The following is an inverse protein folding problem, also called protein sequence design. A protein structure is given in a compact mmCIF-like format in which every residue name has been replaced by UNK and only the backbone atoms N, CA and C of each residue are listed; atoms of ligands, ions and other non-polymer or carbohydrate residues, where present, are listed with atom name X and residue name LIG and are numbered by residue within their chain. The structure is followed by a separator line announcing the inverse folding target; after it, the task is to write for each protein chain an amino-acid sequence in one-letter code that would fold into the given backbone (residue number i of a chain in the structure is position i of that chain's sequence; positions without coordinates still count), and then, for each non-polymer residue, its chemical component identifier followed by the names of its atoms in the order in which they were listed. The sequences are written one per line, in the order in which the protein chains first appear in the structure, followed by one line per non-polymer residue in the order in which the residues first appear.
data_IF_172811473922
#
_entry.id   IF_172811473922
#
_cell.length_a   1.000
_cell.length_b   1.000
_cell.length_c   1.000
_cell.angle_alpha   90.00
_cell.angle_beta   90.00
_cell.angle_gamma   90.00
#
_symmetry.space_group_name_H-M   'P 1'
#
loop_
_entity.id
_entity.type
_entity.pdbx_description
1 polymer ?
#
# COMPACT_ATOMS: atom_id res chain seq x y z
N UNK A 1 -11.69 -16.81 -5.90
CA UNK A 1 -10.26 -16.30 -6.39
C UNK A 1 -9.60 -17.31 -5.83
N UNK A 2 -9.11 -18.29 -6.52
CA UNK A 2 -7.98 -19.65 -6.15
C UNK A 2 -6.85 -18.91 -6.33
N UNK A 3 -6.19 -17.45 -6.37
CA UNK A 3 -5.11 -17.04 -6.42
C UNK A 3 -4.50 -17.61 -5.56
N UNK A 4 -2.82 -17.66 -5.89
CA UNK A 4 -1.38 -18.10 -5.48
C UNK A 4 -1.36 -17.17 -4.48
N UNK A 5 -0.90 -17.64 -3.25
CA UNK A 5 -0.77 -16.54 -1.80
C UNK A 5 1.11 -15.90 -2.25
N UNK A 6 0.74 -14.74 -1.97
CA UNK A 6 2.68 -14.18 -2.37
C UNK A 6 2.91 -13.80 -0.86
N UNK A 7 4.38 -13.76 -0.82
CA UNK A 7 4.88 -12.73 0.24
C UNK A 7 5.01 -11.78 0.00
N UNK A 8 5.17 -11.15 1.39
CA UNK A 8 5.31 -9.47 1.08
C UNK A 8 6.24 -9.16 2.24
N UNK A 9 7.58 -8.87 1.06
CA UNK A 9 8.48 -8.63 2.20
C UNK A 9 9.21 -6.90 2.51
N UNK A 10 9.29 -6.44 3.22
CA UNK A 10 9.48 -5.37 3.68
C UNK A 10 10.56 -4.74 4.49
N UNK A 11 11.35 -5.97 5.36
CA UNK A 11 12.82 -6.00 5.91
C UNK A 11 13.93 -6.90 5.54
N UNK A 12 14.47 -7.33 5.77
CA UNK A 12 15.94 -7.94 5.23
C UNK A 12 15.90 -8.73 4.42
N UNK A 13 14.47 -9.41 4.09
CA UNK A 13 14.34 -10.26 3.08
C UNK A 13 14.25 -9.85 2.07
N UNK A 14 14.11 -8.34 1.49
CA UNK A 14 14.50 -7.59 0.41
C UNK A 14 15.77 -7.77 -0.35
N UNK A 15 17.05 -8.16 0.92
CA UNK A 15 18.18 -8.31 0.69
C UNK A 15 18.39 -9.42 -0.13
N UNK A 16 18.31 -9.35 -1.41
CA UNK A 16 18.99 -11.41 -1.71
C UNK A 16 20.05 -12.35 -1.01
N UNK A 17 20.93 -11.28 -1.16
CA UNK A 17 22.70 -11.76 -0.77
C UNK A 17 22.58 -12.14 0.94
N UNK A 18 21.92 -11.22 1.50
CA UNK A 18 21.34 -11.90 2.77
C UNK A 18 20.83 -13.15 3.26
N UNK A 19 19.80 -12.95 2.13
CA UNK A 19 18.79 -14.67 2.45
C UNK A 19 19.07 -15.52 1.93
N UNK A 20 20.17 -15.42 0.72
CA UNK A 20 20.96 -16.64 0.08
C UNK A 20 22.02 -17.05 1.44
N UNK A 21 22.77 -16.34 1.96
CA UNK A 21 23.83 -16.58 2.60
C UNK A 21 23.10 -16.73 4.19
N UNK A 22 22.11 -16.78 4.58
CA UNK A 22 21.24 -17.50 5.32
C UNK A 22 21.37 -18.99 4.98
N UNK A 23 20.45 -19.14 3.80
CA UNK A 23 20.20 -20.35 3.54
C UNK A 23 21.32 -20.89 3.16
N UNK A 24 22.37 -21.06 2.50
CA UNK A 24 23.70 -21.48 2.53
C UNK A 24 24.31 -22.22 3.87
N UNK A 25 24.20 -21.17 4.84
CA UNK A 25 24.97 -21.23 6.14
C UNK A 25 23.98 -22.02 6.90
N UNK A 26 21.93 -22.59 6.88
CA UNK A 26 21.81 -23.06 7.43
C UNK A 26 21.37 -24.50 6.98
N UNK A 27 21.62 -24.64 5.22
CA UNK A 27 21.21 -25.67 4.74
C UNK A 27 20.40 -25.71 3.71
N UNK A 28 19.31 -24.33 3.91
CA UNK A 28 18.01 -24.46 3.28
C UNK A 28 18.05 -24.42 1.90
N UNK A 29 17.13 -24.28 0.79
CA UNK A 29 16.89 -23.83 -0.26
C UNK A 29 16.41 -22.31 -0.33
N UNK A 30 16.82 -21.36 -1.10
CA UNK A 30 16.28 -20.19 -1.60
C UNK A 30 14.97 -19.84 -1.92
N UNK A 31 14.19 -19.08 -1.03
CA UNK A 31 12.66 -19.36 -0.54
C UNK A 31 11.96 -18.69 -1.82
N UNK A 32 12.51 -17.44 -2.41
CA UNK A 32 11.71 -16.77 -2.94
C UNK A 32 11.97 -17.36 -4.76
N UNK A 33 11.16 -16.98 -5.26
CA UNK A 33 10.76 -16.81 -6.95
C UNK A 33 10.69 -16.00 -7.37
N UNK A 34 9.67 -15.05 -8.22
CA UNK A 34 9.99 -13.95 -9.35
C UNK A 34 9.38 -12.88 -7.69
N UNK A 35 10.00 -11.79 -8.25
CA UNK A 35 9.18 -10.54 -7.90
C UNK A 35 8.43 -10.43 -8.49
N UNK A 36 7.07 -10.06 -7.75
CA UNK A 36 5.74 -10.07 -8.66
C UNK A 36 5.83 -8.29 -9.04
N UNK A 37 5.38 -7.91 -8.04
CA UNK A 37 5.81 -6.33 -8.27
C UNK A 37 6.20 -5.44 -6.98
N UNK A 38 6.38 -3.82 -7.27
CA UNK A 38 6.27 -3.22 -5.54
C UNK A 38 5.57 -3.42 -4.81
N UNK A 39 5.03 -3.03 -3.50
CA UNK A 39 3.60 -2.91 -3.40
C UNK A 39 3.05 -1.94 -1.47
N UNK A 40 2.31 -2.08 -1.39
CA UNK A 40 2.59 -1.15 0.17
C UNK A 40 1.29 -1.76 0.13
N UNK A 41 1.66 -2.37 1.74
CA UNK A 41 0.94 -2.61 2.89
C UNK A 41 -0.03 -1.26 3.24
N UNK A 42 -1.31 -1.50 2.91
CA UNK A 42 -2.04 0.26 3.67
C UNK A 42 -2.55 -0.39 4.79
N UNK A 43 -2.59 0.69 5.58
CA UNK A 43 -2.98 1.22 7.17
C UNK A 43 -2.20 1.07 7.79
N UNK A 44 -0.77 0.14 7.54
CA UNK A 44 0.16 0.41 8.20
C UNK A 44 1.69 1.33 8.21
N UNK A 45 2.43 1.53 9.36
CA UNK A 45 4.00 1.71 9.10
C UNK A 45 4.80 0.99 9.88
N UNK A 46 5.56 1.39 9.21
CA UNK A 46 7.36 0.61 9.92
C UNK A 46 7.28 1.02 11.18
N UNK A 47 7.72 0.05 12.37
CA UNK A 47 8.29 0.50 13.44
C UNK A 47 9.73 -0.15 13.81
N UNK A 48 10.37 -0.20 14.70
CA UNK A 48 11.79 -0.82 15.41
C UNK A 48 11.52 -1.25 16.50
N UNK A 49 10.65 -1.89 17.36
CA UNK A 49 10.39 -2.26 18.80
C UNK A 49 10.43 -3.94 19.55
N UNK A 50 11.92 -4.72 18.71
CA UNK A 50 11.94 -5.76 19.35
C UNK A 50 13.06 -5.38 18.92
N UNK A 51 14.08 -6.40 19.83
CA UNK A 51 15.69 -6.56 19.88
C UNK A 51 16.00 -7.84 19.19
N UNK A 52 16.48 -8.55 18.27
CA UNK A 52 16.91 -9.49 17.51
C UNK A 52 18.27 -9.79 17.90
N UNK A 53 18.52 -10.67 19.26
CA UNK A 53 20.09 -11.40 19.36
C UNK A 53 20.74 -11.41 18.32
N UNK A 54 20.19 -12.32 16.85
CA UNK A 54 20.86 -12.96 16.03
C UNK A 54 21.01 -11.60 14.82
N UNK A 55 20.56 -10.39 14.89
CA UNK A 55 21.01 -9.38 14.18
C UNK A 55 21.31 -8.54 15.40
N UNK A 56 21.92 -8.47 16.60
CA UNK A 56 22.17 -7.66 17.85
C UNK A 56 22.00 -6.65 17.59
N UNK A 57 20.42 -6.08 17.66
CA UNK A 57 19.47 -4.78 18.05
C UNK A 57 18.35 -4.85 17.33
N UNK A 58 17.68 -3.61 17.09
CA UNK A 58 16.43 -3.66 16.53
C UNK A 58 16.02 -3.83 15.11
N UNK A 59 15.05 -5.13 14.61
CA UNK A 59 14.34 -5.23 13.58
C UNK A 59 13.13 -4.67 13.45
N UNK A 60 12.92 -4.33 11.98
CA UNK A 60 12.11 -3.65 11.87
C UNK A 60 10.65 -4.97 11.83
N UNK A 61 9.32 -4.09 12.24
CA UNK A 61 8.08 -4.44 12.72
C UNK A 61 6.99 -3.80 11.61
N UNK A 62 5.83 -4.20 11.35
CA UNK A 62 4.68 -2.86 11.32
C UNK A 62 3.84 -3.33 12.33
N UNK A 63 2.82 -2.00 12.19
CA UNK A 63 1.69 -1.67 13.14
C UNK A 63 0.80 -1.01 12.73
N UNK A 64 -0.40 -1.58 12.75
CA UNK A 64 -1.51 -0.47 12.43
C UNK A 64 -1.61 0.14 12.37
N UNK A 65 -1.79 1.50 10.75
CA UNK A 65 -2.24 3.08 11.67
C UNK A 65 -2.71 3.51 10.52
N UNK A 66 -3.90 3.54 10.49
CA UNK A 66 -4.54 4.19 9.40
C UNK A 66 -4.00 5.24 8.46
N UNK A 67 -3.93 5.65 7.59
CA UNK A 67 -3.92 6.04 6.42
C UNK A 67 -2.17 6.18 5.68
N UNK A 68 -1.62 5.49 6.80
CA UNK A 68 -0.15 4.80 6.67
C UNK A 68 -0.18 4.01 5.21
N UNK A 69 1.57 3.49 5.01
CA UNK A 69 1.33 2.39 3.54
C UNK A 69 2.51 2.36 3.99
N UNK A 70 2.80 0.90 4.69
CA UNK A 70 4.51 0.44 4.37
C UNK A 70 4.45 -0.15 3.28
N UNK A 71 6.02 0.45 2.36
CA UNK A 71 6.51 -0.09 0.95
C UNK A 71 6.80 -1.77 1.20
N UNK A 72 6.56 -2.31 0.49
CA UNK A 72 7.54 -3.50 0.29
C UNK A 72 7.72 -4.24 -1.16
N UNK A 73 8.17 -5.20 -1.35
CA UNK A 73 7.65 -6.29 -2.52
C UNK A 73 6.90 -7.36 -2.50
N UNK A 74 6.60 -7.50 -3.46
CA UNK A 74 5.67 -8.86 -3.56
C UNK A 74 6.75 -10.17 -4.17
N UNK A 75 6.59 -11.19 -3.85
CA UNK A 75 6.97 -12.14 -5.13
C UNK A 75 6.79 -13.72 -4.50
N UNK A 76 6.46 -14.41 -5.74
CA UNK A 76 5.86 -15.96 -5.52
C UNK A 76 6.62 -17.27 -4.57
N UNK A 77 7.05 -17.29 -3.89
CA UNK A 77 7.03 -18.58 -3.48
C UNK A 77 7.76 -19.88 -3.90
N UNK A 78 8.72 -20.42 -3.45
CA UNK A 78 9.07 -21.69 -4.53
C UNK A 78 8.53 -22.72 -3.50
N UNK A 79 8.40 -23.79 -4.22
CA UNK A 79 8.31 -24.86 -3.81
C UNK A 79 9.13 -25.48 -2.44
N UNK A 80 8.33 -25.40 -0.68
CA UNK A 80 8.85 -25.77 0.04
C UNK A 80 9.70 -24.36 0.95
N UNK A 81 9.56 -23.31 -0.03
CA UNK A 81 10.15 -22.08 0.63
C UNK A 81 9.41 -21.51 1.72
N UNK A 82 8.25 -21.98 1.84
CA UNK A 82 7.28 -21.03 2.74
C UNK A 82 7.86 -21.61 4.29
N UNK A 83 8.40 -22.84 4.61
CA UNK A 83 8.97 -24.22 5.43
C UNK A 83 10.21 -22.65 5.43
N UNK A 84 11.09 -22.81 4.56
CA UNK A 84 12.23 -21.83 4.99
C UNK A 84 12.43 -20.37 5.66
N UNK A 85 11.18 -19.60 4.71
CA UNK A 85 10.57 -18.44 5.46
C UNK A 85 10.11 -18.81 7.02
N UNK A 86 9.72 -19.67 7.48
CA UNK A 86 9.14 -19.93 8.75
C UNK A 86 10.45 -20.24 9.49
N UNK A 87 11.35 -21.24 9.62
CA UNK A 87 12.44 -21.19 10.08
C UNK A 87 13.34 -20.01 10.51
N UNK A 88 13.12 -19.20 8.95
CA UNK A 88 14.00 -18.15 9.75
C UNK A 88 13.28 -16.79 10.22
N UNK A 89 12.22 -17.13 9.85
CA UNK A 89 11.38 -16.04 11.02
C UNK A 89 11.03 -16.72 12.37
N UNK A 90 11.65 -18.24 12.91
CA UNK A 90 11.06 -18.50 13.82
C UNK A 90 9.41 -18.12 14.44
N UNK A 91 8.81 -18.31 13.43
CA UNK A 91 7.53 -18.26 13.78
C UNK A 91 6.76 -19.17 14.76
N UNK A 92 7.18 -20.12 15.26
CA UNK A 92 6.77 -20.99 16.65
C UNK A 92 7.30 -19.93 17.82
N UNK A 93 8.17 -18.75 17.60
CA UNK A 93 8.83 -18.13 18.64
C UNK A 93 8.67 -17.18 18.80
N UNK A 94 8.64 -16.10 17.44
CA UNK A 94 8.72 -14.71 17.41
C UNK A 94 7.63 -14.09 16.52
N UNK A 95 7.75 -14.47 15.06
CA UNK A 95 6.95 -13.84 14.40
C UNK A 95 5.40 -14.83 14.00
N UNK A 96 4.59 -14.34 12.95
CA UNK A 96 3.09 -14.31 13.20
C UNK A 96 2.78 -14.13 11.43
N UNK A 97 2.43 -15.31 10.82
CA UNK A 97 1.81 -15.18 9.99
C UNK A 97 0.46 -13.79 9.65
N UNK A 98 0.83 -12.84 8.95
CA UNK A 98 -0.05 -11.97 9.08
C UNK A 98 -0.86 -11.78 7.19
N UNK A 99 -2.32 -12.56 7.09
CA UNK A 99 -2.51 -12.25 6.25
C UNK A 99 -3.25 -11.12 5.71
N UNK A 100 -2.51 -10.74 4.56
CA UNK A 100 -2.76 -9.17 4.24
C UNK A 100 -3.42 -9.10 2.26
N UNK A 101 -3.81 -7.95 2.12
CA UNK A 101 -3.74 -7.34 0.89
C UNK A 101 -3.00 -6.42 0.60
N UNK A 102 -2.00 -6.55 -0.45
CA UNK A 102 -1.16 -6.16 -0.38
C UNK A 102 -1.57 -4.90 -1.86
N UNK A 103 -1.15 -3.23 -2.07
CA UNK A 103 -1.99 -2.78 -2.87
C UNK A 103 -0.51 -2.28 -3.95
N UNK A 104 -0.60 -2.18 -5.40
CA UNK A 104 -0.12 -1.93 -6.32
C UNK A 104 -0.06 -0.71 -6.91
N UNK A 105 0.45 0.28 -7.00
CA UNK A 105 0.29 1.28 -7.86
C UNK A 105 -0.66 1.79 -9.45
N UNK A 106 -1.12 0.55 -9.62
CA UNK A 106 -2.14 0.13 -10.87
C UNK A 106 -3.37 -0.19 -10.07
N UNK A 107 -3.49 -0.06 -8.82
CA UNK A 107 -4.94 -0.21 -8.02
C UNK A 107 -5.64 -1.28 -8.16
N UNK A 108 -4.80 -2.43 -8.51
CA UNK A 108 -5.38 -3.95 -7.85
C UNK A 108 -4.65 -4.35 -6.05
N UNK A 109 -5.48 -5.35 -5.97
CA UNK A 109 -5.17 -5.62 -4.78
C UNK A 109 -4.29 -7.12 -5.17
N UNK A 110 -3.82 -7.57 -3.78
CA UNK A 110 -2.75 -9.12 -3.47
C UNK A 110 -3.14 -9.50 -2.96
N UNK A 111 -3.69 -11.28 -2.43
CA UNK A 111 -3.51 -11.35 -0.76
C UNK A 111 -2.28 -11.88 -0.97
N UNK A 112 -1.55 -11.66 0.17
CA UNK A 112 -0.18 -11.85 0.31
C UNK A 112 -0.21 -12.17 1.68
N UNK A 113 0.64 -13.02 2.35
CA UNK A 113 1.75 -13.05 3.92
C UNK A 113 2.41 -12.14 4.08
N UNK A 114 2.44 -11.43 5.16
CA UNK A 114 3.59 -10.48 5.48
C UNK A 114 3.61 -11.34 7.07
N UNK A 115 5.07 -11.27 7.42
CA UNK A 115 5.45 -11.37 9.19
C UNK A 115 5.87 -10.47 10.05
N UNK A 116 4.65 -10.42 10.58
CA UNK A 116 4.71 -9.33 12.00
C UNK A 116 5.14 -10.06 13.33
N UNK A 117 5.80 -9.60 14.27
CA UNK A 117 6.48 -9.88 15.01
C UNK A 117 4.81 -9.76 16.62
N UNK A 118 5.31 -10.79 16.86
CA UNK A 118 4.30 -11.20 17.92
C UNK A 118 4.15 -9.76 19.11
N UNK A 119 2.94 -9.51 19.29
CA UNK A 119 2.75 -8.16 20.20
C UNK A 119 3.22 -8.36 21.67
N UNK A 120 3.42 -9.72 21.78
CA UNK A 120 3.58 -9.83 23.03
C UNK A 120 5.13 -10.24 23.31
N UNK A 121 6.09 -9.79 22.57
CA UNK A 121 7.32 -10.17 22.60
C UNK A 121 7.54 -8.53 22.14
N UNK A 122 7.24 -7.63 21.77
CA UNK A 122 7.62 -6.69 21.83
C UNK A 122 7.73 -5.52 22.28
N UNK A 123 8.52 -4.31 22.34
CA UNK A 123 9.00 -3.09 23.23
C UNK A 123 7.57 -1.91 23.03
N UNK A 124 7.45 -1.26 24.17
CA UNK A 124 6.66 -0.75 23.87
C UNK A 124 7.35 0.83 23.22
N UNK A 125 8.56 1.00 23.52
CA UNK A 125 9.54 1.68 23.07
C UNK A 125 10.61 1.46 21.62
N UNK A 126 11.08 2.56 20.94
CA UNK A 126 12.16 2.23 19.87
C UNK A 126 13.10 1.58 20.36
N UNK A 127 13.78 0.23 19.60
CA UNK A 127 15.10 -0.50 19.57
C UNK A 127 15.66 -0.02 18.41
N UNK A 128 17.15 0.49 18.47
CA UNK A 128 17.62 1.00 17.67
C UNK A 128 18.45 -0.37 16.82
N UNK A 129 18.67 -0.28 15.63
CA UNK A 129 19.09 -0.77 14.71
C UNK A 129 20.58 -1.20 14.99
N UNK A 130 20.78 -1.96 14.45
CA UNK A 130 22.24 -2.34 14.42
C UNK A 130 22.95 -2.09 12.65
N UNK A 131 24.21 -1.08 12.78
CA UNK A 131 24.42 -0.83 11.60
C UNK A 131 24.51 -2.33 10.19
N UNK A 132 24.72 -2.92 10.45
CA UNK A 132 24.67 -4.27 9.43
C UNK A 132 23.17 -4.37 9.03
N UNK A 133 22.42 -4.37 10.17
CA UNK A 133 20.85 -4.52 9.47
C UNK A 133 20.60 -3.70 8.70
N UNK A 134 20.84 -2.44 9.10
CA UNK A 134 20.20 -1.01 8.68
C UNK A 134 20.94 -1.18 7.05
N UNK A 135 22.45 -1.02 6.84
CA UNK A 135 22.63 -1.77 5.40
C UNK A 135 21.86 -2.84 4.58
N UNK A 136 21.66 -3.77 5.32
CA UNK A 136 21.14 -5.02 4.43
C UNK A 136 19.56 -4.17 3.92
N UNK A 137 18.87 -3.79 4.68
CA UNK A 137 17.48 -3.41 4.76
C UNK A 137 17.62 -2.58 3.73
N UNK A 138 18.66 -1.61 3.72
CA UNK A 138 18.68 -0.07 2.87
C UNK A 138 19.19 -0.71 1.34
N UNK A 139 20.43 -1.49 1.59
CA UNK A 139 20.48 -2.24 0.01
C UNK A 139 19.84 -3.54 -0.43
N UNK A 140 18.69 -3.65 -0.15
CA UNK A 140 17.25 -4.33 -0.67
C UNK A 140 16.23 -3.78 -1.15
N UNK A 141 15.73 -2.27 -0.27
CA UNK A 141 15.29 -1.23 -0.89
C UNK A 141 15.73 -0.75 -1.83
N UNK A 142 17.25 -0.25 -2.18
CA UNK A 142 17.28 0.16 -3.18
C UNK A 142 17.41 -0.60 -4.44
N UNK A 143 18.05 -1.98 -4.21
CA UNK A 143 17.97 -2.75 -5.22
C UNK A 143 16.30 -3.13 -5.69
N UNK A 144 15.17 -2.87 -5.04
CA UNK A 144 13.86 -2.88 -5.61
C UNK A 144 13.05 -1.42 -6.45
N UNK A 145 14.22 -0.76 -5.97
CA UNK A 145 13.67 0.73 -6.14
C UNK A 145 12.17 1.01 -5.15
N UNK A 146 12.53 0.93 -4.29
CA UNK A 146 11.87 0.90 -3.19
C UNK A 146 11.98 2.26 -2.46
N UNK A 147 10.85 3.71 -2.19
CA UNK A 147 11.65 4.28 -1.38
C UNK A 147 11.67 4.05 0.44
N UNK A 148 12.93 4.81 0.64
CA UNK A 148 13.03 4.29 2.14
C UNK A 148 12.89 5.75 2.73
N UNK A 149 12.37 6.49 2.54
CA UNK A 149 11.88 7.64 3.46
C UNK A 149 11.01 7.58 4.62
N UNK A 150 10.31 6.34 4.73
CA UNK A 150 9.50 5.42 5.83
C UNK A 150 10.98 4.93 6.64
N UNK A 151 11.28 4.03 5.85
CA UNK A 151 12.25 3.23 6.56
C UNK A 151 13.83 4.21 7.38
N UNK A 152 14.14 5.65 7.00
CA UNK A 152 14.90 6.17 7.53
C UNK A 152 14.58 7.16 8.59
N UNK A 153 12.92 7.64 8.47
CA UNK A 153 12.72 7.80 9.87
C UNK A 153 12.58 7.01 11.09
N UNK A 154 12.32 5.85 10.78
CA UNK A 154 12.67 4.68 11.87
C UNK A 154 13.69 4.49 12.39
N UNK A 155 14.51 4.29 11.89
CA UNK A 155 16.07 4.13 11.99
C UNK A 155 16.70 5.45 12.73
N UNK A 156 16.29 6.78 12.44
CA UNK A 156 16.71 7.26 13.33
C UNK A 156 15.50 7.86 14.39
N UNK A 157 14.88 6.58 15.03
CA UNK A 157 13.96 6.75 16.28
C UNK A 157 12.84 7.66 15.73
N UNK A 158 12.16 7.84 14.82
CA UNK A 158 11.24 9.28 14.41
C UNK A 158 10.22 8.18 14.14
N UNK A 159 8.63 8.84 14.56
CA UNK A 159 7.76 8.51 13.95
C UNK A 159 8.02 8.75 11.82
N UNK A 160 7.66 7.72 11.77
CA UNK A 160 7.60 7.80 9.90
C UNK A 160 6.45 9.17 9.52
N UNK A 161 6.54 9.56 8.66
CA UNK A 161 5.39 10.60 7.86
C UNK A 161 4.60 9.59 6.85
N UNK A 162 3.58 10.05 6.68
CA UNK A 162 2.69 9.41 5.72
C UNK A 162 3.45 9.44 4.53
N UNK A 163 3.60 8.31 3.91
CA UNK A 163 4.33 7.53 2.38
C UNK A 163 3.60 8.41 1.51
N UNK A 164 2.67 8.35 1.37
CA UNK A 164 0.94 8.86 0.23
C UNK A 164 0.36 9.73 1.00
N UNK A 165 0.32 11.08 0.53
CA UNK A 165 -0.24 11.87 0.95
C UNK A 165 -1.42 12.82 0.15
N UNK A 166 -1.30 12.58 -0.91
CA UNK A 166 -2.04 12.56 -2.05
C UNK A 166 -3.62 11.75 -2.11
N UNK A 167 -4.55 12.10 -2.13
CA UNK A 167 -5.83 11.91 -2.87
C UNK A 167 -6.64 12.01 -4.32
N UNK A 168 -6.95 11.13 -4.52
CA UNK A 168 -7.47 11.61 -6.52
C UNK A 168 -8.49 11.17 -5.85
N UNK A 169 -9.42 12.25 -6.90
CA UNK A 169 -10.88 12.45 -6.98
C UNK A 169 -11.37 12.56 -8.05
N UNK A 170 -12.88 11.70 -8.74
CA UNK A 170 -13.07 12.11 -9.51
C UNK A 170 -14.65 11.59 -9.74
N UNK A 171 -15.54 12.55 -8.79
CA UNK A 171 -16.91 12.62 -8.63
C UNK A 171 -17.27 13.34 -7.80
N UNK A 172 -18.07 13.06 -7.08
CA UNK A 172 -19.05 13.75 -6.05
C UNK A 172 -18.16 14.77 -4.46
N UNK A 173 -16.30 14.32 -4.76
CA UNK A 173 -15.73 14.59 -3.88
C UNK A 173 -14.79 16.16 -4.72
N UNK A 174 -15.16 16.37 -6.15
CA UNK A 174 -14.06 17.47 -7.09
C UNK A 174 -14.60 18.69 -6.23
N UNK A 175 -14.29 19.63 -6.33
CA UNK A 175 -13.91 20.92 -5.90
C UNK A 175 -15.91 21.52 -6.54
N UNK A 176 -16.34 21.06 -7.23
CA UNK A 176 -17.35 21.33 -7.98
C UNK A 176 -19.04 20.51 -7.32
N UNK A 177 -18.06 19.38 -6.69
CA UNK A 177 -18.92 18.39 -6.39
C UNK A 177 -19.67 18.66 -4.94
N UNK A 178 -20.81 18.13 -4.61
CA UNK A 178 -21.66 17.88 -3.68
C UNK A 178 -21.24 17.67 -2.54
N UNK A 179 -20.77 16.91 -2.69
CA UNK A 179 -19.59 16.50 -1.04
C UNK A 179 -18.13 16.85 -0.70
N UNK A 180 -17.54 17.80 -1.85
CA UNK A 180 -16.45 18.26 -1.55
C UNK A 180 -15.83 18.61 -0.41
N UNK A 181 -17.39 19.33 0.63
CA UNK A 181 -16.72 19.78 1.86
C UNK A 181 -16.27 18.85 2.87
N UNK A 182 -16.78 17.33 2.74
CA UNK A 182 -16.22 16.18 2.84
C UNK A 182 -14.31 16.22 3.22
N UNK A 183 -14.30 16.62 1.91
CA UNK A 183 -12.99 16.80 2.15
C UNK A 183 -11.84 18.17 2.48
N UNK A 184 -12.68 19.12 2.21
CA UNK A 184 -12.22 20.33 2.53
C UNK A 184 -11.69 20.00 3.89
N UNK A 185 -12.22 20.00 4.67
CA UNK A 185 -11.48 19.40 5.97
C UNK A 185 -10.08 18.64 6.55
N UNK A 186 -9.17 18.16 5.35
CA UNK A 186 -8.86 17.58 5.78
C UNK A 186 -7.84 17.61 4.69
N UNK A 187 -7.96 18.42 3.17
CA UNK A 187 -6.90 18.96 2.30
C UNK A 187 -6.71 20.66 2.40
N UNK A 188 -5.48 19.91 1.78
CA UNK A 188 -5.38 21.69 1.41
C UNK A 188 -5.57 21.74 0.00
N UNK A 189 -6.66 23.04 0.23
CA UNK A 189 -7.23 23.34 -1.00
C UNK A 189 -6.62 23.99 -2.26
N UNK A 190 -5.48 24.64 -1.71
CA UNK A 190 -4.51 25.09 -2.52
C UNK A 190 -3.26 24.50 -3.06
N UNK A 191 -3.83 23.35 -2.88
CA UNK A 191 -2.39 22.23 -3.39
C UNK A 191 -3.93 21.40 -4.82
N UNK A 192 -4.97 21.66 -4.91
CA UNK A 192 -5.89 21.16 -5.45
C UNK A 192 -5.01 21.56 -7.02
N UNK A 193 -5.23 20.27 -7.96
CA UNK A 193 -4.49 20.44 -9.32
C UNK A 193 -5.20 19.84 -9.78
N UNK A 194 -5.35 19.49 -11.61
CA UNK A 194 -6.09 18.98 -12.40
C UNK A 194 -5.22 17.08 -12.56
N UNK A 195 -5.53 16.29 -12.65
CA UNK A 195 -4.70 15.12 -12.63
C UNK A 195 -5.55 13.86 -13.51
N UNK A 196 -4.96 13.03 -13.54
CA UNK A 196 -5.30 11.46 -14.40
C UNK A 196 -4.59 10.43 -13.91
N UNK A 197 -5.25 9.31 -13.84
CA UNK A 197 -4.97 8.36 -13.85
C UNK A 197 -5.51 6.95 -14.85
N UNK A 198 -4.74 6.14 -14.93
CA UNK A 198 -5.72 4.76 -15.63
C UNK A 198 -6.50 3.99 -15.34
N UNK A 199 -7.62 4.51 -15.90
CA UNK A 199 -8.71 3.67 -15.58
C UNK A 199 -10.19 4.05 -16.26
N UNK A 200 -11.50 3.06 -15.80
CA UNK A 200 -12.73 3.32 -16.74
C UNK A 200 -13.60 3.76 -15.82
N UNK A 201 -14.33 4.75 -16.14
CA UNK A 201 -15.27 5.67 -15.75
C UNK A 201 -16.67 5.08 -16.11
N UNK A 202 -17.63 5.04 -14.88
CA UNK A 202 -18.62 4.33 -15.57
C UNK A 202 -20.31 5.61 -14.73
N UNK A 203 -21.32 5.82 -15.16
CA UNK A 203 -21.67 6.18 -14.56
C UNK A 203 -23.04 5.33 -13.98
N UNK A 204 -22.99 5.39 -12.34
CA UNK A 204 -24.10 4.58 -11.48
C UNK A 204 -25.38 4.62 -11.24
N UNK A 205 -26.69 4.60 -11.67
CA UNK A 205 -28.03 4.67 -11.63
C UNK A 205 -27.97 5.73 -10.54
N UNK A 206 -27.37 5.27 -9.38
CA UNK A 206 -27.44 6.89 -8.55
C UNK A 206 -26.83 7.95 -8.45
N UNK A 207 -26.66 8.64 -9.69
CA UNK A 207 -25.99 10.23 -9.72
C UNK A 207 -24.40 10.07 -9.15
N UNK A 208 -23.82 8.85 -9.32
CA UNK A 208 -22.41 9.32 -9.27
C UNK A 208 -21.55 8.32 -9.93
N UNK A 209 -20.65 9.03 -10.04
CA UNK A 209 -19.18 7.90 -10.87
C UNK A 209 -18.83 6.75 -10.59
N UNK A 210 -18.74 5.58 -10.95
CA UNK A 210 -18.03 4.79 -9.97
C UNK A 210 -16.52 4.37 -11.46
N UNK A 211 -15.52 4.09 -11.02
CA UNK A 211 -14.26 3.97 -11.53
C UNK A 211 -13.53 2.13 -10.96
N UNK A 212 -13.26 1.38 -12.28
CA UNK A 212 -12.22 0.75 -11.99
C UNK A 212 -10.95 0.99 -12.59
N UNK A 213 -9.95 -0.11 -12.16
CA UNK A 213 -8.46 0.32 -12.99
C UNK A 213 -8.48 -0.28 -14.52
N UNK A 214 -7.90 0.85 -15.48
CA UNK A 214 -7.46 0.03 -16.50
C UNK A 214 -6.50 -0.76 -16.38
N UNK A 215 -6.37 -2.22 -16.45
CA UNK A 215 -5.10 -2.43 -16.60
C UNK A 215 -4.09 -3.22 -17.70
N UNK A 216 -4.53 -1.83 -18.49
CA UNK A 216 -4.32 -1.93 -20.11
C UNK A 216 -3.37 -0.52 -20.51
N UNK A 217 -4.16 0.38 -19.47
CA UNK A 217 -3.31 1.73 -19.61
C UNK A 217 -3.81 2.39 -20.69
N UNK A 218 -5.07 2.00 -21.49
CA UNK A 218 -5.48 2.86 -22.70
C UNK A 218 -6.60 3.67 -22.23
N UNK A 219 -7.19 3.98 -21.43
CA UNK A 219 -8.21 4.57 -21.17
C UNK A 219 -7.82 5.44 -19.92
N UNK A 220 -8.07 6.80 -20.00
CA UNK A 220 -7.99 7.64 -18.74
C UNK A 220 -9.06 8.34 -18.25
N UNK A 221 -9.09 8.54 -17.01
CA UNK A 221 -10.18 9.09 -15.81
C UNK A 221 -9.73 10.52 -15.36
N UNK A 222 -10.42 11.70 -15.55
CA UNK A 222 -10.27 12.89 -15.41
C UNK A 222 -10.47 13.16 -13.87
N UNK A 223 -9.91 13.56 -13.10
CA UNK A 223 -10.46 14.08 -11.92
C UNK A 223 -9.12 15.77 -11.22
N UNK A 224 -9.40 15.40 -9.84
CA UNK A 224 -8.63 16.48 -9.20
C UNK A 224 -7.61 15.30 -8.12
N UNK A 225 -6.35 16.03 -7.68
CA UNK A 225 -5.55 15.70 -6.97
C UNK A 225 -4.93 16.79 -5.59
N UNK A 226 -5.40 16.18 -4.47
CA UNK A 226 -5.47 16.81 -3.21
C UNK A 226 -4.18 16.42 -2.37
N UNK A 227 -3.67 16.98 -1.59
CA UNK A 227 -2.64 16.80 -0.41
C UNK A 227 -3.39 17.12 0.84
N UNK A 228 -3.60 15.80 1.52
CA UNK A 228 -4.28 15.51 2.54
C UNK A 228 -3.20 16.29 4.01
N UNK A 229 -4.15 17.03 4.31
CA UNK A 229 -2.79 17.37 5.86
C UNK A 229 -2.93 16.90 6.55
N UNK A 230 -3.96 15.92 6.94
CA UNK A 230 -4.09 14.92 7.71
C UNK A 230 -4.67 13.61 7.25
N UNK A 231 -4.03 12.34 6.26
CA UNK A 231 -4.83 10.95 5.83
C UNK A 231 -5.52 10.70 6.91
N UNK A 232 -5.29 10.09 8.37
CA UNK A 232 -5.88 9.33 9.16
C UNK A 232 -7.36 10.09 9.04
N UNK A 233 -7.40 10.84 9.78
CA UNK A 233 -8.60 11.82 9.75
C UNK A 233 -9.53 11.97 8.23
N UNK A 234 -8.87 12.20 7.67
CA UNK A 234 -9.73 11.86 5.64
C UNK A 234 -10.27 11.06 6.02
N UNK A 235 -9.55 9.69 6.08
CA UNK A 235 -10.11 8.27 6.03
C UNK A 235 -11.07 7.68 7.09
N UNK A 236 -10.61 8.37 8.17
CA UNK A 236 -11.99 8.12 9.25
C UNK A 236 -13.46 8.29 8.81
N UNK A 237 -13.65 9.58 7.90
CA UNK A 237 -14.76 10.36 7.52
C UNK A 237 -15.07 9.73 6.12
N UNK A 238 -14.00 9.68 4.93
CA UNK A 238 -13.86 9.48 3.59
C UNK A 238 -14.72 7.77 3.39
N UNK A 239 -14.32 6.70 4.45
CA UNK A 239 -14.26 5.65 4.46
C UNK A 239 -15.97 5.63 4.49
N UNK A 240 -16.21 6.06 5.44
CA UNK A 240 -17.78 5.62 6.12
C UNK A 240 -18.68 6.27 4.84
N UNK A 241 -18.27 7.33 3.91
CA UNK A 241 -18.89 7.91 3.13
C UNK A 241 -18.74 7.14 1.75
N UNK A 242 -17.90 6.50 1.46
CA UNK A 242 -17.81 6.16 0.38
C UNK A 242 -18.04 4.30 0.33
N UNK A 243 -18.47 4.44 1.84
CA UNK A 243 -18.80 2.57 2.31
C UNK A 243 -17.84 1.84 2.13
N UNK A 244 -16.13 2.32 1.96
CA UNK A 244 -15.48 1.55 2.28
C UNK A 244 -15.42 0.53 3.10
N UNK A 245 -14.84 -0.78 2.95
CA UNK A 245 -14.64 -1.97 3.75
C UNK A 245 -13.26 -1.80 4.24
N UNK A 246 -12.64 -3.03 4.92
CA UNK A 246 -11.10 -3.22 4.85
C UNK A 246 -10.91 -4.16 3.79
N UNK A 247 -10.17 -4.10 3.29
CA UNK A 247 -9.31 -4.88 2.38
C UNK A 247 -9.90 -6.41 2.43
N UNK A 248 -10.17 -7.20 1.29
CA UNK A 248 -10.60 -8.11 1.12
C UNK A 248 -12.06 -8.16 1.95
N UNK A 249 -12.57 -7.56 2.41
CA UNK A 249 -14.33 -7.72 3.10
C UNK A 249 -14.76 -7.84 1.63
N UNK A 250 -15.95 -8.58 1.23
CA UNK A 250 -16.98 -8.57 0.47
C UNK A 250 -18.27 -7.07 0.70
N UNK A 251 -19.00 -7.04 -0.06
CA UNK A 251 -19.87 -6.13 -0.27
C UNK A 251 -19.71 -4.67 0.30
N UNK A 252 -18.26 -4.31 0.13
CA UNK A 252 -18.59 -3.09 0.14
C UNK A 252 -18.74 -2.46 -1.41
N UNK A 253 -19.22 -1.07 -1.28
CA UNK A 253 -19.90 -0.25 -2.33
C UNK A 253 -18.26 0.24 -3.37
N UNK A 254 -17.31 0.91 -2.89
CA UNK A 254 -16.41 1.13 -3.30
C UNK A 254 -15.00 0.66 -1.95
N UNK A 255 -13.69 0.25 -2.47
CA UNK A 255 -12.81 0.31 -1.83
C UNK A 255 -11.78 1.30 -2.06
N UNK A 256 -10.67 1.45 -0.97
CA UNK A 256 -9.85 2.40 -0.69
C UNK A 256 -8.15 1.57 -1.47
N UNK A 257 -7.67 2.29 -2.70
CA UNK A 257 -6.69 1.98 -3.52
C UNK A 257 -5.16 2.75 -3.39
N UNK A 258 -4.15 2.64 -4.22
CA UNK A 258 -3.05 3.24 -4.23
C UNK A 258 -3.04 3.11 -6.09
N UNK A 259 -2.92 4.04 -6.46
CA UNK A 259 -2.61 4.74 -8.27
C UNK A 259 -1.36 6.05 -8.15
N UNK A 260 -1.22 5.67 -9.22
CA UNK A 260 -0.10 6.31 -10.09
C UNK A 260 -1.32 7.39 -10.88
N UNK A 261 -0.53 8.64 -10.39
CA UNK A 261 -1.79 9.87 -11.29
C UNK A 261 -0.76 10.26 -12.00
N UNK A 262 -1.33 10.87 -12.80
CA UNK A 262 0.04 12.22 -13.70
C UNK A 262 -1.09 13.40 -13.59
N UNK A 263 -0.10 14.43 -13.15
CA UNK A 263 -0.28 15.41 -12.83
C UNK A 263 -0.28 16.64 -14.43
N UNK A 264 -0.91 17.79 -14.59
CA UNK A 264 -0.90 18.35 -15.90
C UNK A 264 0.40 18.58 -16.33
N UNK A 265 1.21 18.93 -15.41
CA UNK A 265 3.05 19.04 -15.68
C UNK A 265 3.36 17.99 -16.54
N UNK A 266 2.98 17.05 -16.28
CA UNK A 266 3.59 15.53 -16.57
C UNK A 266 3.89 14.75 -16.03
N UNK A 267 4.39 15.22 -14.59
CA UNK A 267 4.79 14.62 -13.21
C UNK A 267 3.81 13.45 -12.88
N UNK A 268 4.46 12.50 -12.08
CA UNK A 268 3.95 11.57 -11.52
C UNK A 268 3.89 11.51 -9.81
N UNK A 269 2.81 11.03 -9.37
CA UNK A 269 3.20 10.68 -8.02
C UNK A 269 1.91 9.22 -7.54
N UNK A 270 2.01 9.13 -6.52
CA UNK A 270 0.77 7.92 -5.61
C UNK A 270 0.16 8.62 -4.99
N UNK A 271 -1.10 8.11 -5.41
CA UNK A 271 -2.03 8.70 -4.89
C UNK A 271 -3.31 7.66 -4.13
N UNK A 272 -4.34 8.12 -3.00
CA UNK A 272 -5.11 7.46 -2.74
C UNK A 272 -6.51 7.64 -3.66
N UNK A 273 -6.90 6.08 -4.00
CA UNK A 273 -8.40 6.60 -4.55
C UNK A 273 -9.68 5.39 -3.77
N UNK A 274 -10.70 5.92 -4.58
CA UNK A 274 -11.69 4.89 -4.28
C UNK A 274 -12.48 4.32 -5.89
N UNK A 275 -11.95 2.91 -5.66
CA UNK A 275 -12.53 1.83 -6.97
C UNK A 275 -13.70 1.52 -6.18
N UNK A 276 -14.87 0.81 -6.93
CA UNK A 276 -16.13 0.55 -7.39
C UNK A 276 -15.78 -0.82 -6.85
N UNK A 277 -16.44 -1.37 -5.63
CA UNK A 277 -15.54 -2.96 -5.55
C UNK A 277 -16.89 -4.08 -5.64
N UNK A 278 -17.87 -3.24 -6.81
CA UNK A 278 -19.34 -4.26 -7.16
C UNK A 278 -18.35 -4.67 -8.85
N UNK A 279 -19.67 -5.26 -9.54
CA UNK A 279 -19.78 -4.96 -10.77
C UNK A 279 -20.26 -3.73 -11.21
N UNK A 280 -19.81 -3.42 -12.56
CA UNK A 280 -20.19 -2.52 -13.37
C UNK A 280 -20.69 -2.82 -14.33
N UNK A 281 -21.23 -4.15 -14.75
CA UNK A 281 -22.29 -5.01 -15.74
C UNK A 281 -23.26 -4.12 -15.70
N UNK A 282 -24.07 -3.60 -17.24
CA UNK A 282 -24.95 -2.59 -17.31
C UNK A 282 -24.88 -0.61 -16.99
N UNK A 283 -23.95 -0.95 -16.31
CA UNK A 283 -23.30 0.71 -16.15
C UNK A 283 -23.47 1.33 -17.43
N UNK A 284 -23.53 2.42 -17.77
CA UNK A 284 -23.52 3.39 -18.66
C UNK A 284 -21.94 3.77 -18.68
N UNK A 285 -21.53 3.18 -19.46
CA UNK A 285 -20.08 3.79 -19.79
C UNK A 285 -19.55 5.17 -20.44
N UNK A 286 -18.21 5.97 -19.33
CA UNK A 286 -18.32 7.78 -19.62
C UNK A 286 -17.03 7.89 -20.55
N UNK A 287 -17.16 7.40 -22.15
CA UNK A 287 -15.97 7.33 -22.56
C UNK A 287 -15.01 8.25 -22.73
N UNK A 288 -15.46 9.71 -22.14
CA UNK A 288 -14.56 11.01 -22.39
C UNK A 288 -13.51 11.13 -21.02
N UNK A 289 -14.09 9.56 -19.84
CA UNK A 289 -13.20 9.60 -18.89
C UNK A 289 -13.43 11.14 -18.06
N UNK A 290 -14.35 11.64 -17.70
CA UNK A 290 -14.75 13.00 -17.19
C UNK A 290 -16.17 12.94 -16.78
N UNK A 291 -16.52 13.05 -15.48
CA UNK A 291 -17.42 13.30 -14.96
C UNK A 291 -18.09 14.52 -15.19
N UNK A 292 -17.39 15.98 -15.16
CA UNK A 292 -18.02 16.76 -16.09
C UNK A 292 -18.77 16.47 -16.92
N UNK A 293 -18.73 16.05 -18.00
CA UNK A 293 -19.31 15.57 -18.91
C UNK A 293 -20.46 15.18 -18.64
N UNK A 294 -21.10 14.63 -17.88
CA UNK A 294 -22.46 13.93 -17.31
C UNK A 294 -22.96 15.01 -16.82
N UNK A 295 -22.86 15.88 -15.54
CA UNK A 295 -22.88 16.82 -15.13
C UNK A 295 -23.71 18.10 -15.57
N UNK A 296 -23.00 18.29 -16.86
CA UNK A 296 -23.01 19.64 -17.83
C UNK A 296 -24.28 19.55 -18.22
#
# INVERSE_FOLDING_TARGET
MTGEILYFAYGSNLNREDLESWCRKYGHIYPLGEKVANAYLPDTRLIANYHSPFRRGGILNIRYQLGHATPGALFRVRPGGWNVLDIKGDTENMYKHLNIVALTDDGREHLAVAYQIDAMKTASVFVPLHPDYLRIVREGMAAHGIDDRTFTAVTEGREPDFLIRHLFVYGTLMSDGPRHYLLAAWADLDSCVAARVHGLLYNSWKGFPCMIPDVTGREVVEGELYTLTDPKKAFEVLDIVETAKRYAATGAFFRRAIIAVTREDGSKCLAWTYFVDMSVEGMPRIPSGSWRTVIA
#
